data_IF_615274651150
#
_entry.id   IF_615274651150
#
_cell.length_a   1.000
_cell.length_b   1.000
_cell.length_c   1.000
_cell.angle_alpha   90.00
_cell.angle_beta   90.00
_cell.angle_gamma   90.00
#
_symmetry.space_group_name_H-M   'P 1'
#
loop_
_entity.id
_entity.type
_entity.pdbx_description
1 polymer ?
#
# COMPACT_ATOMS: atom_id res chain seq x y z
N UNK A 1 13.31 14.05 10.92
CA UNK A 1 13.15 12.77 11.12
C UNK A 1 12.64 12.10 10.40
N UNK A 2 12.30 10.53 9.84
CA UNK A 2 11.58 9.75 8.97
C UNK A 2 10.78 9.13 9.89
N UNK A 3 9.59 8.58 9.28
CA UNK A 3 8.39 8.40 8.90
C UNK A 3 8.23 6.58 8.46
N UNK A 4 8.14 5.65 9.34
CA UNK A 4 8.43 4.13 8.89
C UNK A 4 6.72 4.02 9.18
N UNK A 5 6.39 3.51 8.09
CA UNK A 5 4.64 2.63 7.98
C UNK A 5 5.26 1.29 7.61
N UNK A 6 4.65 0.56 8.41
CA UNK A 6 4.42 -1.07 7.68
C UNK A 6 3.60 -1.52 7.69
N UNK A 7 3.36 -2.22 6.64
CA UNK A 7 2.06 -2.73 6.54
C UNK A 7 2.28 -4.35 6.39
N UNK A 8 1.65 -5.21 7.98
CA UNK A 8 1.92 -6.21 8.34
C UNK A 8 0.75 -7.74 7.53
N UNK A 9 -0.13 -7.20 6.92
CA UNK A 9 -0.89 -7.90 6.52
C UNK A 9 -0.89 -7.86 4.80
N UNK A 10 -0.45 -6.60 4.29
CA UNK A 10 -0.87 -6.38 2.71
C UNK A 10 0.79 -5.86 2.04
N UNK A 11 1.48 -6.83 1.47
CA UNK A 11 2.36 -6.71 0.96
C UNK A 11 2.73 -5.36 -0.25
N UNK A 12 1.46 -5.59 -0.95
CA UNK A 12 2.08 -4.77 -1.80
C UNK A 12 1.57 -3.23 -2.09
N UNK A 13 2.63 -2.55 -2.25
CA UNK A 13 2.22 -1.17 -2.13
C UNK A 13 2.62 -0.33 -3.65
N UNK A 14 1.76 0.74 -4.01
CA UNK A 14 2.00 1.21 -5.26
C UNK A 14 2.49 2.86 -4.99
N UNK A 15 3.26 3.60 -5.02
CA UNK A 15 3.63 5.01 -4.95
C UNK A 15 3.04 5.87 -5.98
N UNK A 16 2.34 7.05 -5.67
CA UNK A 16 1.87 8.15 -6.79
C UNK A 16 0.31 7.94 -7.12
N UNK A 17 -0.01 6.07 -7.73
CA UNK A 17 -1.18 5.64 -8.02
C UNK A 17 -1.52 4.43 -7.48
N UNK A 18 -2.84 3.67 -7.38
CA UNK A 18 -3.14 2.17 -7.17
C UNK A 18 -3.35 1.91 -8.67
N UNK A 19 -1.76 1.19 -8.74
CA UNK A 19 -1.58 0.63 -10.73
C UNK A 19 -0.91 -0.23 -10.51
N UNK A 20 -0.92 -1.33 -9.58
CA UNK A 20 -0.17 -2.47 -9.61
C UNK A 20 -0.52 -3.42 -10.50
N UNK A 21 -1.17 -3.19 -11.19
CA UNK A 21 -1.49 -4.26 -12.65
C UNK A 21 -1.61 -3.26 -13.77
N UNK A 22 -0.83 -2.58 -13.70
CA UNK A 22 -0.34 -1.78 -15.08
C UNK A 22 0.83 -2.51 -15.40
N UNK A 23 1.36 -3.10 -16.52
CA UNK A 23 2.74 -3.66 -16.78
C UNK A 23 3.65 -2.63 -17.78
N UNK A 24 3.21 -1.17 -17.83
CA UNK A 24 4.16 0.15 -18.19
C UNK A 24 3.60 1.22 -17.26
N UNK A 25 4.10 1.28 -15.95
CA UNK A 25 3.21 2.65 -15.36
C UNK A 25 3.83 3.92 -15.52
N UNK A 26 3.77 4.65 -15.85
CA UNK A 26 4.22 6.06 -15.63
C UNK A 26 5.11 6.03 -14.40
N UNK A 27 6.03 6.91 -14.67
CA UNK A 27 7.15 7.64 -13.43
C UNK A 27 5.85 8.19 -12.44
N UNK A 28 6.22 7.62 -11.30
CA UNK A 28 5.08 7.75 -10.20
C UNK A 28 5.22 9.51 -9.44
N UNK A 29 4.11 10.41 -9.10
CA UNK A 29 3.89 11.42 -8.88
C UNK A 29 3.99 11.09 -7.33
N UNK A 30 5.66 11.33 -6.64
CA UNK A 30 5.34 10.99 -5.25
C UNK A 30 4.55 12.17 -4.60
N UNK A 31 3.99 13.44 -5.03
CA UNK A 31 2.86 14.00 -3.97
C UNK A 31 1.83 13.72 -3.94
N UNK A 32 1.13 12.46 -4.98
CA UNK A 32 0.13 11.91 -4.57
C UNK A 32 -0.18 10.59 -3.22
N UNK A 33 1.01 10.27 -3.02
CA UNK A 33 1.74 9.76 -1.60
C UNK A 33 1.95 8.58 -2.02
N UNK A 34 0.95 7.52 -1.08
CA UNK A 34 1.35 5.81 -0.80
C UNK A 34 -0.01 5.01 -0.94
N UNK A 35 -0.41 4.11 -1.87
CA UNK A 35 -1.39 3.11 -2.03
C UNK A 35 -0.84 1.84 -1.38
N UNK A 36 -2.05 1.24 -0.45
CA UNK A 36 -1.71 -0.51 0.06
C UNK A 36 -2.56 -0.98 -0.80
N UNK A 37 -2.61 -2.27 -1.12
CA UNK A 37 -2.92 -3.11 -1.81
C UNK A 37 -4.09 -3.62 -0.82
N UNK A 38 -5.18 -3.73 -0.44
CA UNK A 38 -5.38 -4.68 0.90
C UNK A 38 -6.59 -5.78 0.29
N UNK A 39 -6.93 -5.45 -0.22
CA UNK A 39 -8.09 -6.96 -1.25
C UNK A 39 -8.00 -6.52 -2.90
N UNK A 40 -7.64 -7.27 -3.56
CA UNK A 40 -7.46 -8.01 -5.28
C UNK A 40 -8.65 -8.77 -5.41
N UNK A 41 -9.18 -8.18 -6.60
CA UNK A 41 -10.51 -9.54 -6.99
C UNK A 41 -10.55 -9.17 -8.44
N UNK A 42 -8.86 -9.59 -9.55
CA UNK A 42 -8.69 -9.44 -10.37
C UNK A 42 -9.07 -10.90 -11.40
N UNK A 43 -10.27 -11.62 -10.94
CA UNK A 43 -10.81 -12.68 -11.63
C UNK A 43 -11.41 -12.13 -12.71
N UNK A 44 -11.05 -12.54 -13.58
CA UNK A 44 -11.60 -12.58 -15.21
C UNK A 44 -13.01 -13.53 -15.51
N UNK A 45 -13.67 -13.66 -14.56
CA UNK A 45 -14.91 -14.27 -14.45
C UNK A 45 -16.16 -13.42 -14.26
N UNK A 46 -17.15 -13.82 -14.29
CA UNK A 46 -18.92 -12.89 -14.37
C UNK A 46 -19.24 -12.76 -12.42
N UNK A 47 -18.26 -13.79 -11.36
CA UNK A 47 -18.63 -14.11 -10.48
C UNK A 47 -17.68 -13.06 -9.27
N UNK A 48 -17.71 -12.73 -8.32
CA UNK A 48 -16.66 -11.55 -7.43
C UNK A 48 -16.27 -12.80 -6.72
N UNK A 49 -14.77 -12.71 -7.00
CA UNK A 49 -13.97 -13.65 -5.59
C UNK A 49 -15.00 -13.38 -4.31
N UNK A 50 -15.25 -14.62 -3.76
CA UNK A 50 -15.76 -14.47 -2.53
C UNK A 50 -14.58 -14.63 -1.64
N UNK A 51 -14.10 -13.53 -0.78
CA UNK A 51 -13.43 -13.78 0.58
C UNK A 51 -14.16 -13.90 1.86
N UNK A 52 -14.35 -14.97 2.41
CA UNK A 52 -14.91 -15.41 3.41
C UNK A 52 -14.91 -14.81 4.61
N UNK A 53 -14.96 -14.44 5.82
CA UNK A 53 -15.20 -13.56 6.79
C UNK A 53 -14.58 -12.42 7.35
N UNK A 54 -14.23 -11.46 8.10
CA UNK A 54 -14.14 -10.11 8.81
C UNK A 54 -12.43 -10.19 7.93
N UNK A 55 -11.94 -8.98 6.92
CA UNK A 55 -10.85 -8.90 6.71
C UNK A 55 -9.98 -8.07 7.75
N UNK A 56 -8.90 -8.27 7.55
CA UNK A 56 -7.86 -7.54 9.00
C UNK A 56 -6.86 -7.31 8.55
N UNK A 57 -6.55 -5.93 8.79
CA UNK A 57 -5.15 -5.62 8.55
C UNK A 57 -4.49 -4.71 9.30
N UNK A 58 -3.17 -4.92 9.78
CA UNK A 58 -2.82 -4.08 10.41
C UNK A 58 -1.22 -2.98 10.16
N UNK A 59 -1.14 -2.07 10.48
CA UNK A 59 -0.01 -1.20 9.92
C UNK A 59 0.65 -1.00 11.53
N UNK A 60 1.99 -0.57 11.51
CA UNK A 60 2.70 -0.33 12.50
C UNK A 60 3.54 1.60 11.85
N UNK A 61 3.20 2.81 12.75
CA UNK A 61 3.44 3.55 12.67
C UNK A 61 4.38 3.78 13.36
N UNK A 62 5.93 4.53 13.32
CA UNK A 62 7.24 4.53 14.08
C UNK A 62 7.73 6.18 13.48
N UNK A 63 7.78 6.84 14.28
CA UNK A 63 8.42 8.57 13.77
C UNK A 63 9.64 8.19 14.56
N UNK A 64 10.77 8.43 13.69
CA UNK A 64 12.27 8.45 14.09
C UNK A 64 12.36 10.46 14.40
N UNK A 65 12.61 11.60 15.42
CA UNK A 65 12.86 12.83 15.62
C UNK A 65 14.43 12.71 15.23
N UNK A 66 14.31 13.87 14.24
CA UNK A 66 15.74 14.14 13.59
C UNK A 66 16.74 14.63 14.90
N UNK A 67 17.61 13.85 15.72
CA UNK A 67 18.89 14.71 16.49
C UNK A 67 19.07 15.82 15.98
N UNK A 68 18.97 17.17 16.42
CA UNK A 68 19.83 18.47 16.29
C UNK A 68 21.61 18.07 16.45
N UNK A 69 21.84 18.17 15.44
CA UNK A 69 23.60 18.13 15.58
C UNK A 69 23.63 19.39 16.09
N UNK A 70 23.92 20.09 17.00
CA UNK A 70 24.59 21.28 17.45
C UNK A 70 26.34 21.20 16.90
#
# INVERSE_FOLDING_TARGET
GSLRIQTLDAPLVAPGSPNLLDADPPLPDLDRGWHVLLADNCWGTNFPMWIEGAARYRVRITWRASSRRG
#
